data_IF_503035816172
#
_entry.id   IF_503035816172
#
_cell.length_a   1.000
_cell.length_b   1.000
_cell.length_c   1.000
_cell.angle_alpha   90.00
_cell.angle_beta   90.00
_cell.angle_gamma   90.00
#
_symmetry.space_group_name_H-M   'P 1'
#
loop_
_entity.id
_entity.type
_entity.pdbx_description
1 polymer ?
2 non-polymer ?
3 water ?
#
# COMPACT_ATOMS: atom_id res chain seq x y z
N UNK A 4 18.82 -6.91 10.38
CA UNK A 4 18.01 -7.94 11.01
C UNK A 4 17.51 -9.02 10.04
N UNK A 5 16.24 -8.94 9.64
CA UNK A 5 15.63 -9.90 8.72
C UNK A 5 14.88 -9.29 7.54
N UNK A 6 15.60 -8.53 6.73
CA UNK A 6 15.03 -7.85 5.61
C UNK A 6 14.22 -8.71 4.66
N UNK A 7 14.82 -9.77 4.15
CA UNK A 7 14.15 -10.60 3.15
C UNK A 7 12.94 -11.30 3.74
N UNK A 8 13.05 -11.79 4.99
CA UNK A 8 11.92 -12.46 5.62
C UNK A 8 10.76 -11.50 5.85
N UNK A 9 11.06 -10.25 6.20
CA UNK A 9 9.99 -9.28 6.45
C UNK A 9 9.26 -8.93 5.15
N UNK A 10 10.00 -8.87 4.03
CA UNK A 10 9.35 -8.62 2.75
C UNK A 10 8.38 -9.73 2.39
N UNK A 11 8.72 -10.97 2.72
CA UNK A 11 7.80 -12.08 2.46
C UNK A 11 6.51 -11.92 3.25
N UNK A 12 6.61 -11.43 4.49
CA UNK A 12 5.42 -11.20 5.29
C UNK A 12 4.59 -10.05 4.73
N UNK A 13 5.27 -8.99 4.28
CA UNK A 13 4.57 -7.87 3.65
C UNK A 13 3.80 -8.33 2.42
N UNK A 14 4.44 -9.16 1.58
CA UNK A 14 3.79 -9.65 0.37
C UNK A 14 2.56 -10.48 0.71
N UNK A 15 2.67 -11.35 1.72
CA UNK A 15 1.55 -12.21 2.08
C UNK A 15 0.36 -11.40 2.56
N UNK A 16 0.61 -10.40 3.42
CA UNK A 16 -0.48 -9.58 3.94
C UNK A 16 -1.15 -8.78 2.84
N UNK A 17 -0.36 -8.30 1.86
CA UNK A 17 -0.95 -7.54 0.77
C UNK A 17 -1.80 -8.42 -0.13
N UNK A 18 -1.42 -9.69 -0.29
CA UNK A 18 -2.26 -10.61 -1.06
C UNK A 18 -3.59 -10.84 -0.37
N UNK A 19 -3.58 -11.01 0.95
CA UNK A 19 -4.82 -11.13 1.71
C UNK A 19 -5.67 -9.87 1.60
N UNK A 20 -5.03 -8.70 1.62
CA UNK A 20 -5.72 -7.43 1.46
C UNK A 20 -6.39 -7.35 0.10
N UNK A 21 -5.66 -7.75 -0.96
CA UNK A 21 -6.22 -7.70 -2.31
C UNK A 21 -7.44 -8.59 -2.43
N UNK A 22 -7.40 -9.78 -1.83
CA UNK A 22 -8.53 -10.70 -1.91
C UNK A 22 -9.73 -10.13 -1.18
N UNK A 23 -9.51 -9.60 0.03
CA UNK A 23 -10.62 -9.01 0.79
C UNK A 23 -11.25 -7.83 0.06
N UNK A 24 -10.41 -6.98 -0.55
CA UNK A 24 -10.93 -5.82 -1.26
C UNK A 24 -11.76 -6.24 -2.46
N UNK A 25 -11.35 -7.31 -3.15
CA UNK A 25 -12.16 -7.83 -4.24
C UNK A 25 -13.50 -8.39 -3.73
N UNK A 26 -13.51 -8.96 -2.53
CA UNK A 26 -14.76 -9.42 -1.95
C UNK A 26 -15.70 -8.26 -1.66
N UNK A 27 -15.14 -7.13 -1.23
CA UNK A 27 -15.94 -5.93 -1.00
C UNK A 27 -16.55 -5.43 -2.30
N UNK A 28 -15.75 -5.43 -3.38
CA UNK A 28 -16.26 -5.01 -4.68
C UNK A 28 -17.43 -5.90 -5.12
N UNK A 29 -17.32 -7.21 -4.91
CA UNK A 29 -18.41 -8.11 -5.26
C UNK A 29 -19.61 -7.92 -4.35
N UNK A 30 -19.38 -7.57 -3.07
CA UNK A 30 -20.49 -7.30 -2.17
C UNK A 30 -21.26 -6.04 -2.61
N UNK A 31 -20.54 -5.00 -3.04
CA UNK A 31 -21.18 -3.77 -3.45
C UNK A 31 -21.87 -3.93 -4.81
N UNK A 32 -21.25 -4.67 -5.73
CA UNK A 32 -21.75 -4.81 -7.10
C UNK A 32 -21.74 -6.28 -7.49
N UNK A 33 -22.72 -7.06 -7.04
CA UNK A 33 -22.67 -8.51 -7.28
C UNK A 33 -22.75 -8.90 -8.75
N UNK A 34 -23.36 -8.08 -9.60
CA UNK A 34 -23.59 -8.45 -10.99
C UNK A 34 -22.63 -7.74 -11.96
N UNK A 35 -21.66 -7.01 -11.45
CA UNK A 35 -20.78 -6.22 -12.29
C UNK A 35 -19.58 -7.03 -12.75
N UNK A 36 -19.20 -6.85 -14.03
CA UNK A 36 -18.01 -7.50 -14.55
C UNK A 36 -16.73 -6.93 -13.94
N UNK A 37 -16.77 -5.69 -13.45
CA UNK A 37 -15.58 -5.10 -12.84
C UNK A 37 -15.24 -5.77 -11.52
N UNK A 38 -16.26 -6.09 -10.71
CA UNK A 38 -16.00 -6.83 -9.48
C UNK A 38 -15.54 -8.25 -9.79
N UNK A 39 -15.98 -8.81 -10.92
CA UNK A 39 -15.48 -10.11 -11.34
C UNK A 39 -14.00 -10.02 -11.73
N UNK A 40 -13.62 -8.98 -12.46
CA UNK A 40 -12.22 -8.80 -12.83
C UNK A 40 -11.37 -8.54 -11.59
N UNK A 41 -11.90 -7.78 -10.63
CA UNK A 41 -11.16 -7.50 -9.40
C UNK A 41 -10.81 -8.80 -8.66
N UNK A 42 -11.75 -9.74 -8.62
CA UNK A 42 -11.49 -11.01 -7.96
C UNK A 42 -10.45 -11.82 -8.74
N UNK A 43 -10.56 -11.84 -10.07
CA UNK A 43 -9.60 -12.59 -10.88
C UNK A 43 -8.20 -12.01 -10.75
N UNK A 44 -8.06 -10.69 -10.77
CA UNK A 44 -6.73 -10.10 -10.64
C UNK A 44 -6.17 -10.23 -9.24
N UNK A 45 -7.02 -10.17 -8.21
CA UNK A 45 -6.54 -10.39 -6.85
C UNK A 45 -6.03 -11.81 -6.69
N UNK A 46 -6.73 -12.79 -7.27
CA UNK A 46 -6.26 -14.17 -7.25
C UNK A 46 -4.94 -14.33 -8.00
N UNK A 47 -4.82 -13.66 -9.14
CA UNK A 47 -3.56 -13.71 -9.90
C UNK A 47 -2.42 -13.11 -9.08
N UNK A 48 -2.67 -12.00 -8.39
CA UNK A 48 -1.64 -11.39 -7.56
C UNK A 48 -1.24 -12.32 -6.42
N UNK A 49 -2.22 -12.95 -5.76
CA UNK A 49 -1.90 -13.88 -4.68
C UNK A 49 -1.06 -15.04 -5.18
N UNK A 50 -1.31 -15.51 -6.41
CA UNK A 50 -0.51 -16.58 -6.98
C UNK A 50 0.93 -16.13 -7.20
N UNK A 51 1.13 -14.90 -7.71
CA UNK A 51 2.48 -14.39 -7.89
C UNK A 51 3.17 -14.15 -6.55
N UNK A 52 2.42 -13.76 -5.52
CA UNK A 52 2.99 -13.64 -4.18
C UNK A 52 3.45 -15.00 -3.68
N UNK A 53 2.61 -16.02 -3.84
CA UNK A 53 2.97 -17.38 -3.43
C UNK A 53 4.23 -17.84 -4.14
N UNK A 54 4.31 -17.61 -5.45
CA UNK A 54 5.48 -18.03 -6.22
C UNK A 54 6.73 -17.29 -5.74
N UNK A 55 6.62 -16.00 -5.47
CA UNK A 55 7.77 -15.23 -5.01
C UNK A 55 8.23 -15.70 -3.63
N UNK A 56 7.29 -15.97 -2.72
CA UNK A 56 7.65 -16.40 -1.38
C UNK A 56 8.35 -17.75 -1.41
N UNK A 57 7.87 -18.66 -2.27
CA UNK A 57 8.53 -19.96 -2.40
C UNK A 57 9.93 -19.82 -3.01
N UNK A 58 10.07 -18.91 -3.98
CA UNK A 58 11.38 -18.67 -4.58
C UNK A 58 12.36 -18.10 -3.57
N UNK A 59 11.91 -17.15 -2.74
CA UNK A 59 12.81 -16.52 -1.78
C UNK A 59 13.24 -17.49 -0.69
N UNK A 60 12.34 -18.40 -0.28
CA UNK A 60 12.70 -19.39 0.72
C UNK A 60 13.80 -20.30 0.24
N UNK A 61 13.92 -20.49 -1.07
CA UNK A 61 14.97 -21.34 -1.63
C UNK A 61 16.23 -20.57 -1.98
N UNK A 62 16.17 -19.24 -2.05
CA UNK A 62 17.34 -18.40 -2.30
C UNK A 62 17.42 -17.35 -1.20
N UNK A 63 17.71 -17.76 0.01
CA UNK A 63 17.72 -16.80 1.09
C UNK A 63 18.77 -15.73 0.95
N UNK A 64 18.41 -14.54 1.40
CA UNK A 64 19.30 -13.42 1.41
C UNK A 64 20.04 -13.15 0.12
N UNK A 65 19.30 -12.92 -0.93
CA UNK A 65 19.86 -12.62 -2.20
C UNK A 65 19.15 -11.48 -2.83
N UNK A 66 19.82 -10.75 -3.68
CA UNK A 66 19.20 -9.64 -4.39
C UNK A 66 18.03 -10.13 -5.24
N UNK A 67 18.16 -11.32 -5.86
CA UNK A 67 17.10 -11.83 -6.70
C UNK A 67 15.84 -12.12 -5.91
N UNK A 68 15.99 -12.70 -4.71
CA UNK A 68 14.82 -12.95 -3.86
C UNK A 68 14.14 -11.64 -3.46
N UNK A 69 14.94 -10.62 -3.14
CA UNK A 69 14.37 -9.32 -2.79
C UNK A 69 13.62 -8.73 -3.97
N UNK A 70 14.26 -8.73 -5.14
CA UNK A 70 13.65 -8.13 -6.33
C UNK A 70 12.35 -8.84 -6.70
N UNK A 71 12.35 -10.18 -6.68
CA UNK A 71 11.15 -10.92 -7.04
C UNK A 71 10.01 -10.66 -6.06
N UNK A 72 10.34 -10.54 -4.77
CA UNK A 72 9.29 -10.24 -3.79
C UNK A 72 8.78 -8.82 -3.96
N UNK A 73 9.68 -7.86 -4.22
CA UNK A 73 9.23 -6.49 -4.45
C UNK A 73 8.37 -6.39 -5.70
N UNK A 74 8.66 -7.21 -6.72
CA UNK A 74 7.83 -7.20 -7.92
C UNK A 74 6.43 -7.73 -7.62
N UNK A 75 6.33 -8.81 -6.83
CA UNK A 75 5.01 -9.32 -6.46
C UNK A 75 4.25 -8.30 -5.63
N UNK A 76 4.94 -7.59 -4.73
CA UNK A 76 4.30 -6.57 -3.92
C UNK A 76 3.78 -5.44 -4.80
N UNK A 77 4.58 -5.01 -5.77
CA UNK A 77 4.18 -3.91 -6.65
C UNK A 77 2.96 -4.29 -7.49
N UNK A 78 2.95 -5.50 -8.04
CA UNK A 78 1.81 -5.94 -8.84
C UNK A 78 0.56 -6.07 -7.98
N UNK A 79 0.71 -6.55 -6.75
CA UNK A 79 -0.43 -6.67 -5.85
C UNK A 79 -1.00 -5.29 -5.51
N UNK A 80 -0.13 -4.31 -5.27
CA UNK A 80 -0.63 -2.97 -4.98
C UNK A 80 -1.27 -2.33 -6.20
N UNK A 81 -0.78 -2.66 -7.41
CA UNK A 81 -1.38 -2.12 -8.62
C UNK A 81 -2.84 -2.53 -8.76
N UNK A 82 -3.14 -3.82 -8.51
CA UNK A 82 -4.52 -4.26 -8.63
C UNK A 82 -5.38 -3.76 -7.47
N UNK A 83 -4.78 -3.56 -6.29
CA UNK A 83 -5.52 -2.96 -5.18
C UNK A 83 -5.96 -1.55 -5.54
N UNK A 84 -5.06 -0.76 -6.12
CA UNK A 84 -5.38 0.62 -6.49
C UNK A 84 -6.46 0.67 -7.55
N UNK A 85 -6.40 -0.24 -8.53
CA UNK A 85 -7.43 -0.26 -9.56
C UNK A 85 -8.79 -0.65 -9.00
N UNK A 86 -8.82 -1.67 -8.14
CA UNK A 86 -10.07 -2.10 -7.54
C UNK A 86 -10.62 -1.04 -6.61
N UNK A 87 -9.74 -0.35 -5.88
CA UNK A 87 -10.21 0.70 -4.97
C UNK A 87 -10.78 1.87 -5.74
N UNK A 88 -10.16 2.22 -6.87
CA UNK A 88 -10.70 3.31 -7.68
C UNK A 88 -12.06 2.95 -8.26
N UNK A 89 -12.26 1.68 -8.62
CA UNK A 89 -13.59 1.25 -9.06
C UNK A 89 -14.62 1.42 -7.97
N UNK A 90 -14.24 1.09 -6.72
CA UNK A 90 -15.16 1.25 -5.60
C UNK A 90 -15.52 2.72 -5.41
N UNK A 91 -14.52 3.61 -5.50
CA UNK A 91 -14.79 5.04 -5.40
C UNK A 91 -15.70 5.50 -6.53
N UNK A 92 -15.54 4.91 -7.72
CA UNK A 92 -16.43 5.23 -8.82
C UNK A 92 -17.85 4.73 -8.58
N UNK A 93 -17.99 3.63 -7.81
CA UNK A 93 -19.31 3.12 -7.50
C UNK A 93 -20.07 4.04 -6.55
N UNK A 94 -19.37 4.71 -5.62
CA UNK A 94 -20.05 5.56 -4.66
C UNK A 94 -20.59 6.84 -5.32
N UNK A 95 -19.79 7.44 -6.19
CA UNK A 95 -20.18 8.67 -6.89
C UNK A 95 -19.83 8.50 -8.36
N UNK A 96 -20.73 7.90 -9.15
CA UNK A 96 -20.38 7.60 -10.55
C UNK A 96 -20.06 8.83 -11.39
N UNK A 97 -20.74 9.94 -11.17
CA UNK A 97 -20.57 11.13 -12.00
C UNK A 97 -19.61 12.14 -11.40
N UNK A 98 -18.91 11.79 -10.34
CA UNK A 98 -17.96 12.70 -9.72
C UNK A 98 -16.65 12.73 -10.49
N UNK A 99 -16.05 13.91 -10.59
CA UNK A 99 -14.80 14.05 -11.34
C UNK A 99 -13.64 13.42 -10.59
N UNK A 100 -13.70 13.38 -9.25
CA UNK A 100 -12.65 12.74 -8.47
C UNK A 100 -12.64 11.23 -8.66
N UNK A 101 -13.81 10.63 -8.90
CA UNK A 101 -13.85 9.21 -9.19
C UNK A 101 -13.15 8.91 -10.51
N UNK A 102 -13.39 9.73 -11.53
CA UNK A 102 -12.67 9.58 -12.79
C UNK A 102 -11.18 9.82 -12.59
N UNK A 103 -10.81 10.75 -11.72
CA UNK A 103 -9.40 11.00 -11.47
C UNK A 103 -8.74 9.82 -10.76
N UNK A 104 -9.46 9.17 -9.84
CA UNK A 104 -8.91 8.01 -9.16
C UNK A 104 -8.64 6.88 -10.13
N UNK A 105 -9.56 6.64 -11.07
CA UNK A 105 -9.34 5.61 -12.08
C UNK A 105 -8.14 5.94 -12.94
N UNK A 106 -8.01 7.20 -13.35
CA UNK A 106 -6.87 7.61 -14.18
C UNK A 106 -5.56 7.52 -13.40
N UNK A 107 -5.57 7.92 -12.12
CA UNK A 107 -4.38 7.83 -11.30
C UNK A 107 -3.94 6.38 -11.10
N UNK A 108 -4.91 5.48 -10.85
CA UNK A 108 -4.57 4.08 -10.66
C UNK A 108 -4.02 3.46 -11.94
N UNK A 109 -4.53 3.88 -13.09
CA UNK A 109 -4.01 3.40 -14.36
C UNK A 109 -2.55 3.83 -14.54
N UNK A 110 -2.25 5.09 -14.22
CA UNK A 110 -0.89 5.59 -14.36
C UNK A 110 0.07 4.91 -13.38
N UNK A 111 -0.41 4.61 -12.16
CA UNK A 111 0.44 3.90 -11.21
C UNK A 111 0.79 2.51 -11.72
N UNK A 112 -0.17 1.84 -12.39
CA UNK A 112 0.10 0.52 -12.95
C UNK A 112 1.08 0.58 -14.10
N UNK A 113 1.05 1.66 -14.90
CA UNK A 113 2.04 1.80 -15.97
C UNK A 113 3.44 2.03 -15.41
N UNK A 114 3.55 2.84 -14.36
CA UNK A 114 4.84 3.02 -13.70
C UNK A 114 5.32 1.71 -13.10
N UNK A 115 4.42 0.93 -12.52
CA UNK A 115 4.77 -0.38 -11.99
C UNK A 115 5.24 -1.31 -13.10
N UNK A 116 4.54 -1.30 -14.24
CA UNK A 116 4.95 -2.14 -15.36
C UNK A 116 6.33 -1.76 -15.87
N UNK A 117 6.66 -0.46 -15.86
CA UNK A 117 7.96 -0.03 -16.36
C UNK A 117 9.07 -0.36 -15.35
N UNK A 118 8.79 -0.25 -14.06
CA UNK A 118 9.78 -0.58 -13.05
C UNK A 118 10.12 -2.07 -13.08
N UNK A 119 9.10 -2.92 -13.25
CA UNK A 119 9.32 -4.36 -13.32
C UNK A 119 10.13 -4.70 -14.56
N UNK A 120 9.87 -3.99 -15.67
CA UNK A 120 10.65 -4.21 -16.88
C UNK A 120 12.12 -3.91 -16.66
N UNK A 121 12.42 -2.78 -16.00
CA UNK A 121 13.81 -2.44 -15.72
C UNK A 121 14.43 -3.44 -14.74
N UNK A 122 13.68 -3.81 -13.70
CA UNK A 122 14.21 -4.75 -12.71
C UNK A 122 14.54 -6.09 -13.34
N UNK A 123 13.75 -6.53 -14.31
CA UNK A 123 14.01 -7.81 -14.96
C UNK A 123 15.23 -7.74 -15.87
N UNK A 124 15.58 -6.54 -16.36
CA UNK A 124 16.79 -6.35 -17.13
C UNK A 124 18.02 -6.12 -16.26
N UNK A 125 17.84 -5.84 -14.96
CA UNK A 125 18.95 -5.57 -14.05
C UNK A 125 18.67 -6.25 -12.71
N UNK A 126 18.57 -7.59 -12.70
CA UNK A 126 18.23 -8.28 -11.45
C UNK A 126 19.34 -8.27 -10.42
N UNK A 127 20.55 -7.84 -10.79
CA UNK A 127 21.69 -7.77 -9.90
C UNK A 127 22.05 -6.33 -9.55
N UNK A 128 21.05 -5.45 -9.51
CA UNK A 128 21.29 -4.02 -9.36
C UNK A 128 20.43 -3.44 -8.25
N UNK A 129 21.03 -2.55 -7.46
CA UNK A 129 20.27 -1.83 -6.44
C UNK A 129 19.34 -0.81 -7.09
N UNK A 130 19.72 -0.30 -8.27
CA UNK A 130 18.84 0.60 -9.01
C UNK A 130 17.48 -0.04 -9.26
N UNK A 131 17.46 -1.35 -9.53
CA UNK A 131 16.21 -2.05 -9.75
C UNK A 131 15.37 -2.09 -8.48
N UNK A 132 16.00 -2.27 -7.32
CA UNK A 132 15.27 -2.28 -6.06
C UNK A 132 14.67 -0.92 -5.78
N UNK A 133 15.45 0.14 -5.96
CA UNK A 133 14.96 1.49 -5.69
C UNK A 133 13.84 1.88 -6.64
N UNK A 134 13.93 1.45 -7.89
CA UNK A 134 12.90 1.76 -8.86
C UNK A 134 11.59 1.09 -8.52
N UNK A 135 11.68 -0.18 -8.17
CA UNK A 135 10.47 -0.91 -7.81
C UNK A 135 9.86 -0.36 -6.53
N UNK A 136 10.70 0.03 -5.56
CA UNK A 136 10.20 0.62 -4.33
C UNK A 136 9.47 1.93 -4.60
N UNK A 137 9.96 2.71 -5.57
CA UNK A 137 9.30 3.97 -5.91
C UNK A 137 7.95 3.73 -6.55
N UNK A 138 7.86 2.71 -7.41
CA UNK A 138 6.57 2.36 -7.98
C UNK A 138 5.59 1.94 -6.89
N UNK A 139 6.07 1.21 -5.89
CA UNK A 139 5.24 0.84 -4.74
C UNK A 139 4.79 2.08 -4.00
N UNK A 140 5.71 3.03 -3.78
CA UNK A 140 5.39 4.23 -3.03
C UNK A 140 4.34 5.06 -3.76
N UNK A 141 4.50 5.24 -5.07
CA UNK A 141 3.57 6.05 -5.83
C UNK A 141 2.19 5.41 -5.86
N UNK A 142 2.13 4.08 -5.96
CA UNK A 142 0.84 3.39 -5.93
C UNK A 142 0.16 3.56 -4.58
N UNK A 143 0.92 3.45 -3.50
CA UNK A 143 0.35 3.71 -2.17
C UNK A 143 -0.12 5.15 -2.02
N UNK A 144 0.57 6.10 -2.65
CA UNK A 144 0.11 7.49 -2.60
C UNK A 144 -1.23 7.64 -3.32
N UNK A 145 -1.43 6.93 -4.43
CA UNK A 145 -2.72 6.93 -5.11
C UNK A 145 -3.79 6.31 -4.22
N UNK A 146 -3.47 5.20 -3.56
CA UNK A 146 -4.42 4.55 -2.68
C UNK A 146 -4.84 5.48 -1.55
N UNK A 147 -3.86 6.15 -0.93
CA UNK A 147 -4.16 7.04 0.19
C UNK A 147 -5.06 8.20 -0.24
N UNK A 148 -4.79 8.76 -1.42
CA UNK A 148 -5.64 9.82 -1.96
C UNK A 148 -7.04 9.32 -2.25
N UNK A 149 -7.14 8.14 -2.88
CA UNK A 149 -8.46 7.59 -3.18
C UNK A 149 -9.22 7.26 -1.91
N UNK A 150 -8.52 6.75 -0.89
CA UNK A 150 -9.19 6.35 0.34
C UNK A 150 -9.68 7.58 1.11
N UNK A 151 -8.92 8.67 1.06
CA UNK A 151 -9.37 9.92 1.69
C UNK A 151 -10.56 10.50 0.96
N UNK A 152 -10.64 10.34 -0.36
CA UNK A 152 -11.82 10.77 -1.08
C UNK A 152 -13.04 9.97 -0.65
N UNK A 153 -12.88 8.65 -0.50
CA UNK A 153 -13.98 7.80 -0.02
C UNK A 153 -14.41 8.25 1.37
N UNK A 154 -13.46 8.54 2.25
CA UNK A 154 -13.80 8.97 3.60
C UNK A 154 -14.61 10.26 3.57
N UNK A 155 -14.22 11.22 2.73
CA UNK A 155 -14.97 12.45 2.62
C UNK A 155 -16.36 12.21 2.05
N UNK A 156 -16.51 11.22 1.17
CA UNK A 156 -17.80 10.94 0.57
C UNK A 156 -18.79 10.39 1.60
N UNK A 157 -18.29 9.66 2.61
CA UNK A 157 -19.18 9.13 3.64
C UNK A 157 -19.63 10.20 4.63
N UNK A 158 -18.81 11.23 4.87
CA UNK A 158 -19.18 12.28 5.80
C UNK A 158 -18.46 13.58 5.46
N UNK A 159 -18.93 14.35 4.48
CA UNK A 159 -18.20 15.56 4.07
C UNK A 159 -18.16 16.63 5.12
N UNK A 160 -19.04 16.60 6.12
CA UNK A 160 -19.04 17.59 7.19
C UNK A 160 -17.98 17.31 8.25
N UNK A 161 -17.30 16.18 8.19
CA UNK A 161 -16.42 15.73 9.25
C UNK A 161 -15.02 16.33 9.09
N UNK A 162 -14.44 16.73 10.24
CA UNK A 162 -13.07 17.22 10.23
C UNK A 162 -12.07 16.09 9.97
N UNK A 163 -12.42 14.86 10.35
CA UNK A 163 -11.53 13.73 10.10
C UNK A 163 -11.38 13.45 8.61
N UNK A 164 -12.42 13.72 7.82
CA UNK A 164 -12.32 13.53 6.38
C UNK A 164 -11.28 14.46 5.77
N UNK A 165 -11.29 15.74 6.18
CA UNK A 165 -10.29 16.67 5.69
C UNK A 165 -8.91 16.36 6.24
N UNK A 166 -8.83 15.87 7.48
CA UNK A 166 -7.54 15.46 8.02
C UNK A 166 -6.94 14.32 7.19
N UNK A 167 -7.77 13.40 6.73
CA UNK A 167 -7.28 12.32 5.88
C UNK A 167 -6.80 12.85 4.54
N UNK A 168 -7.50 13.82 3.98
CA UNK A 168 -7.09 14.41 2.70
C UNK A 168 -5.76 15.13 2.85
N UNK A 169 -5.61 15.91 3.92
CA UNK A 169 -4.35 16.62 4.16
C UNK A 169 -3.21 15.64 4.43
N UNK A 170 -3.49 14.59 5.23
CA UNK A 170 -2.46 13.60 5.52
C UNK A 170 -2.01 12.88 4.24
N UNK A 171 -2.95 12.59 3.34
CA UNK A 171 -2.58 11.94 2.08
C UNK A 171 -1.73 12.86 1.21
N UNK A 172 -2.02 14.16 1.23
CA UNK A 172 -1.21 15.11 0.47
C UNK A 172 0.21 15.20 1.02
N UNK A 173 0.34 15.15 2.36
CA UNK A 173 1.66 15.20 2.97
C UNK A 173 2.46 13.93 2.67
N UNK A 174 1.79 12.77 2.67
CA UNK A 174 2.48 11.53 2.31
C UNK A 174 2.94 11.57 0.86
N UNK A 175 2.12 12.17 -0.02
CA UNK A 175 2.54 12.35 -1.41
C UNK A 175 3.80 13.18 -1.51
N UNK A 176 3.89 14.24 -0.71
CA UNK A 176 5.10 15.06 -0.70
C UNK A 176 6.32 14.25 -0.26
N UNK A 177 6.13 13.31 0.67
CA UNK A 177 7.21 12.45 1.10
C UNK A 177 7.65 11.53 -0.02
N UNK A 178 6.70 11.04 -0.83
CA UNK A 178 7.05 10.22 -1.97
C UNK A 178 7.80 11.06 -3.01
N UNK A 179 7.35 12.29 -3.24
CA UNK A 179 8.03 13.16 -4.19
C UNK A 179 9.47 13.42 -3.79
N UNK A 180 9.71 13.63 -2.50
CA UNK A 180 11.07 13.85 -2.02
C UNK A 180 11.91 12.58 -2.13
N UNK A 181 11.30 11.42 -1.91
CA UNK A 181 12.02 10.16 -2.06
C UNK A 181 12.42 9.93 -3.51
N UNK A 182 11.54 10.27 -4.45
CA UNK A 182 11.86 10.12 -5.87
C UNK A 182 13.01 11.03 -6.28
N UNK A 183 13.09 12.18 -5.68
CA UNK A 183 14.16 13.09 -5.99
C UNK A 183 15.47 12.53 -5.49
N UNK A 184 15.49 12.02 -4.27
CA UNK A 184 16.71 11.47 -3.69
C UNK A 184 17.17 10.24 -4.48
N UNK A 185 16.23 9.36 -4.83
CA UNK A 185 16.60 8.14 -5.55
C UNK A 185 17.14 8.46 -6.94
N UNK A 186 16.56 9.47 -7.61
CA UNK A 186 17.04 9.83 -8.94
C UNK A 186 18.47 10.35 -8.90
N UNK A 187 18.87 11.00 -7.80
CA UNK A 187 20.22 11.55 -7.71
C UNK A 187 21.26 10.48 -7.45
N UNK A 188 20.93 9.45 -6.69
CA UNK A 188 21.87 8.34 -6.42
C UNK A 188 21.07 7.07 -6.19
N UNK A 189 20.73 6.36 -7.27
CA UNK A 189 19.87 5.17 -7.12
C UNK A 189 20.60 3.91 -6.69
N UNK A 190 21.94 3.94 -6.58
CA UNK A 190 22.72 2.79 -6.16
C UNK A 190 23.27 2.96 -4.75
N UNK A 191 22.54 3.67 -3.90
CA UNK A 191 22.91 3.85 -2.50
C UNK A 191 21.75 3.42 -1.62
N UNK A 192 22.08 3.02 -0.38
CA UNK A 192 21.03 2.66 0.56
C UNK A 192 20.16 3.84 0.94
N UNK A 193 20.67 5.07 0.79
CA UNK A 193 19.86 6.27 1.05
C UNK A 193 18.56 6.23 0.26
N UNK A 194 18.63 5.87 -1.02
CA UNK A 194 17.43 5.82 -1.84
C UNK A 194 16.45 4.79 -1.31
N UNK A 195 16.95 3.65 -0.84
CA UNK A 195 16.07 2.60 -0.32
C UNK A 195 15.43 3.05 0.99
N UNK A 196 16.25 3.59 1.92
CA UNK A 196 15.71 3.95 3.22
C UNK A 196 14.69 5.07 3.13
N UNK A 197 14.97 6.10 2.32
CA UNK A 197 14.04 7.22 2.22
C UNK A 197 12.75 6.82 1.53
N UNK A 198 12.84 5.93 0.53
CA UNK A 198 11.62 5.46 -0.13
C UNK A 198 10.81 4.57 0.81
N UNK A 199 11.48 3.69 1.57
CA UNK A 199 10.78 2.90 2.57
C UNK A 199 10.13 3.80 3.63
N UNK A 200 10.80 4.89 3.99
CA UNK A 200 10.22 5.82 4.95
C UNK A 200 8.96 6.46 4.42
N UNK A 201 8.96 6.84 3.14
CA UNK A 201 7.75 7.40 2.53
C UNK A 201 6.64 6.34 2.48
N UNK A 202 7.00 5.10 2.18
CA UNK A 202 6.02 4.01 2.16
C UNK A 202 5.40 3.84 3.54
N UNK A 203 6.24 3.82 4.58
CA UNK A 203 5.74 3.65 5.94
C UNK A 203 4.82 4.80 6.34
N UNK A 204 5.19 6.03 6.00
CA UNK A 204 4.35 7.19 6.32
C UNK A 204 3.02 7.11 5.60
N UNK A 205 3.05 6.66 4.34
CA UNK A 205 1.80 6.58 3.56
C UNK A 205 0.88 5.49 4.10
N UNK A 206 1.45 4.34 4.47
CA UNK A 206 0.63 3.28 5.04
C UNK A 206 0.06 3.69 6.40
N UNK A 207 0.79 4.50 7.16
CA UNK A 207 0.23 5.00 8.42
C UNK A 207 -1.01 5.85 8.17
N UNK A 208 -0.97 6.71 7.15
CA UNK A 208 -2.14 7.50 6.78
C UNK A 208 -3.29 6.58 6.36
N UNK A 209 -2.98 5.57 5.55
CA UNK A 209 -4.02 4.65 5.07
C UNK A 209 -4.70 3.95 6.25
N UNK A 210 -3.91 3.44 7.18
CA UNK A 210 -4.47 2.70 8.31
C UNK A 210 -5.40 3.59 9.15
N UNK A 211 -4.99 4.82 9.44
CA UNK A 211 -5.85 5.71 10.21
C UNK A 211 -7.08 6.12 9.42
N UNK A 212 -6.94 6.35 8.11
CA UNK A 212 -8.10 6.67 7.29
C UNK A 212 -9.07 5.49 7.22
N UNK A 213 -8.53 4.27 7.11
CA UNK A 213 -9.38 3.09 7.02
C UNK A 213 -10.12 2.84 8.32
N UNK A 214 -9.47 3.08 9.47
CA UNK A 214 -10.15 2.91 10.74
C UNK A 214 -11.30 3.90 10.89
N UNK A 215 -11.11 5.13 10.38
CA UNK A 215 -12.19 6.11 10.39
C UNK A 215 -13.36 5.64 9.53
N UNK A 216 -13.05 5.03 8.38
CA UNK A 216 -14.10 4.54 7.49
C UNK A 216 -14.87 3.40 8.14
N UNK A 217 -14.16 2.47 8.78
CA UNK A 217 -14.82 1.37 9.47
C UNK A 217 -15.78 1.88 10.53
N UNK A 218 -15.36 2.87 11.31
CA UNK A 218 -16.22 3.42 12.37
C UNK A 218 -17.39 4.19 11.79
N UNK A 219 -17.18 4.90 10.68
CA UNK A 219 -18.26 5.63 10.04
C UNK A 219 -19.29 4.68 9.44
N UNK A 220 -18.83 3.54 8.90
CA UNK A 220 -19.74 2.57 8.30
C UNK A 220 -20.57 1.86 9.35
N UNK A 221 -20.02 1.64 10.55
CA UNK A 221 -20.72 0.91 11.61
C UNK A 221 -20.37 1.55 12.95
N UNK A 222 -21.06 2.64 13.31
CA UNK A 222 -20.73 3.32 14.58
C UNK A 222 -20.87 2.46 15.82
N UNK A 223 -21.74 1.45 15.80
CA UNK A 223 -21.98 0.60 16.95
C UNK A 223 -21.12 -0.66 16.97
N UNK A 224 -20.21 -0.82 16.02
CA UNK A 224 -19.36 -2.02 15.96
C UNK A 224 -18.16 -1.83 16.88
N UNK A 225 -18.01 -2.71 17.87
CA UNK A 225 -16.88 -2.60 18.79
C UNK A 225 -15.56 -2.91 18.07
N UNK A 226 -15.60 -3.84 17.10
CA UNK A 226 -14.40 -4.13 16.32
C UNK A 226 -13.94 -2.90 15.54
N UNK A 227 -14.89 -2.16 14.97
CA UNK A 227 -14.53 -0.97 14.20
C UNK A 227 -13.99 0.14 15.10
N UNK A 228 -14.55 0.28 16.30
CA UNK A 228 -14.06 1.30 17.23
C UNK A 228 -12.63 1.00 17.65
N UNK A 229 -12.29 -0.28 17.82
CA UNK A 229 -10.94 -0.64 18.24
C UNK A 229 -9.90 -0.35 17.18
N UNK A 230 -10.30 -0.20 15.92
CA UNK A 230 -9.33 0.02 14.85
C UNK A 230 -8.64 1.37 14.96
N UNK A 231 -9.27 2.35 15.60
CA UNK A 231 -8.63 3.67 15.73
C UNK A 231 -7.36 3.58 16.57
N UNK A 232 -7.45 3.00 17.77
CA UNK A 232 -6.28 2.88 18.63
C UNK A 232 -5.24 1.94 18.01
N UNK A 233 -5.68 0.92 17.27
CA UNK A 233 -4.73 0.00 16.65
C UNK A 233 -3.97 0.68 15.53
N UNK A 234 -4.65 1.47 14.71
CA UNK A 234 -3.98 2.20 13.63
C UNK A 234 -3.06 3.27 14.19
N UNK A 235 -3.46 3.91 15.30
CA UNK A 235 -2.62 4.94 15.91
C UNK A 235 -1.34 4.35 16.46
N UNK A 236 -1.43 3.17 17.09
CA UNK A 236 -0.23 2.51 17.61
C UNK A 236 0.72 2.10 16.48
N UNK A 237 0.16 1.58 15.39
CA UNK A 237 0.99 1.25 14.22
C UNK A 237 1.60 2.51 13.62
N UNK A 238 0.83 3.61 13.59
CA UNK A 238 1.36 4.86 13.05
C UNK A 238 2.48 5.41 13.91
N UNK A 239 2.38 5.26 15.23
CA UNK A 239 3.47 5.66 16.11
C UNK A 239 4.70 4.80 15.87
N UNK A 240 4.49 3.51 15.61
CA UNK A 240 5.62 2.62 15.32
C UNK A 240 6.31 3.02 14.02
N UNK A 241 5.53 3.40 13.01
CA UNK A 241 6.13 3.87 11.76
C UNK A 241 6.86 5.18 11.96
N UNK A 242 6.27 6.10 12.73
CA UNK A 242 6.93 7.36 13.02
C UNK A 242 8.30 7.14 13.66
N UNK A 243 8.37 6.18 14.60
CA UNK A 243 9.66 5.87 15.22
C UNK A 243 10.67 5.39 14.19
N UNK A 244 10.25 4.46 13.31
CA UNK A 244 11.18 3.93 12.32
C UNK A 244 11.61 5.00 11.33
N UNK A 245 10.68 5.86 10.92
CA UNK A 245 11.00 6.93 9.97
C UNK A 245 12.05 7.86 10.57
N UNK A 246 11.92 8.19 11.85
CA UNK A 246 12.92 9.03 12.51
C UNK A 246 14.30 8.38 12.43
N UNK A 247 14.36 7.06 12.63
CA UNK A 247 15.64 6.37 12.51
C UNK A 247 16.15 6.39 11.08
N UNK A 248 15.25 6.26 10.11
CA UNK A 248 15.67 6.17 8.71
C UNK A 248 16.20 7.51 8.21
N UNK A 249 15.64 8.62 8.66
CA UNK A 249 16.17 9.92 8.26
C UNK A 249 17.37 10.35 9.10
N UNK A 250 17.56 9.75 10.28
CA UNK A 250 18.77 10.00 11.06
C UNK A 250 19.97 9.32 10.44
N UNK A 251 19.84 8.03 10.11
CA UNK A 251 20.92 7.23 9.54
C UNK A 251 20.40 6.58 8.26
N UNK A 252 20.36 7.33 7.15
CA UNK A 252 19.72 6.80 5.93
C UNK A 252 20.47 5.65 5.26
N UNK A 253 21.71 5.39 5.64
CA UNK A 253 22.44 4.24 5.12
C UNK A 253 22.52 3.09 6.12
N UNK A 254 21.71 3.15 7.18
CA UNK A 254 21.73 2.12 8.20
C UNK A 254 20.89 0.92 7.76
N UNK A 255 21.46 -0.27 7.88
CA UNK A 255 20.68 -1.49 7.66
C UNK A 255 19.64 -1.67 8.76
N UNK A 256 20.00 -1.30 10.00
CA UNK A 256 19.07 -1.41 11.11
C UNK A 256 17.86 -0.51 10.91
N UNK A 257 18.06 0.68 10.32
CA UNK A 257 16.94 1.56 10.04
C UNK A 257 16.04 0.97 8.96
N UNK A 258 16.64 0.38 7.92
CA UNK A 258 15.85 -0.27 6.89
C UNK A 258 15.04 -1.42 7.48
N UNK A 259 15.67 -2.22 8.34
CA UNK A 259 14.96 -3.35 8.93
C UNK A 259 13.81 -2.88 9.81
N UNK A 260 14.04 -1.85 10.63
CA UNK A 260 12.99 -1.35 11.51
C UNK A 260 11.83 -0.76 10.71
N UNK A 261 12.13 -0.12 9.58
CA UNK A 261 11.07 0.45 8.77
C UNK A 261 10.24 -0.63 8.09
N UNK A 262 10.89 -1.69 7.61
CA UNK A 262 10.15 -2.82 7.06
C UNK A 262 9.26 -3.46 8.12
N UNK A 263 9.75 -3.57 9.35
CA UNK A 263 8.94 -4.12 10.43
C UNK A 263 7.70 -3.27 10.69
N UNK A 264 7.85 -1.94 10.64
CA UNK A 264 6.70 -1.06 10.85
C UNK A 264 5.71 -1.16 9.70
N UNK A 265 6.22 -1.31 8.48
CA UNK A 265 5.36 -1.50 7.31
C UNK A 265 4.56 -2.79 7.46
N UNK A 266 5.23 -3.88 7.83
CA UNK A 266 4.53 -5.16 8.01
C UNK A 266 3.45 -5.05 9.08
N UNK A 267 3.77 -4.39 10.19
CA UNK A 267 2.82 -4.28 11.29
C UNK A 267 1.64 -3.39 10.91
N UNK A 268 1.89 -2.30 10.18
CA UNK A 268 0.81 -1.44 9.73
C UNK A 268 -0.11 -2.16 8.76
N UNK A 269 0.47 -2.99 7.87
CA UNK A 269 -0.35 -3.75 6.93
C UNK A 269 -1.22 -4.77 7.64
N UNK A 270 -0.74 -5.33 8.75
CA UNK A 270 -1.56 -6.25 9.52
C UNK A 270 -2.79 -5.54 10.09
N UNK A 271 -2.60 -4.32 10.59
CA UNK A 271 -3.73 -3.53 11.08
C UNK A 271 -4.69 -3.21 9.94
N UNK A 272 -4.15 -2.84 8.78
CA UNK A 272 -5.00 -2.56 7.62
C UNK A 272 -5.81 -3.78 7.24
N UNK A 273 -5.15 -4.95 7.19
CA UNK A 273 -5.85 -6.17 6.79
C UNK A 273 -6.96 -6.52 7.77
N UNK A 274 -6.74 -6.32 9.04
CA UNK A 274 -7.76 -6.61 10.03
C UNK A 274 -8.90 -5.66 9.90
N UNK A 275 -8.58 -4.39 9.75
CA UNK A 275 -9.62 -3.37 9.61
C UNK A 275 -10.45 -3.62 8.36
N UNK A 276 -9.79 -4.02 7.26
CA UNK A 276 -10.51 -4.26 6.02
C UNK A 276 -11.45 -5.44 6.15
N UNK A 277 -11.09 -6.41 6.96
CA UNK A 277 -11.95 -7.53 7.20
C UNK A 277 -13.18 -7.06 7.96
N UNK A 278 -13.02 -6.17 8.91
CA UNK A 278 -14.17 -5.63 9.64
C UNK A 278 -15.11 -4.89 8.71
N UNK A 279 -14.56 -4.12 7.76
CA UNK A 279 -15.37 -3.40 6.78
C UNK A 279 -16.08 -4.38 5.85
N UNK A 280 -15.38 -5.43 5.42
CA UNK A 280 -15.99 -6.41 4.53
C UNK A 280 -17.20 -7.07 5.17
N UNK A 281 -17.15 -7.30 6.48
CA UNK A 281 -18.31 -7.87 7.17
C UNK A 281 -19.41 -6.83 7.37
N UNK A 282 -19.04 -5.57 7.64
CA UNK A 282 -20.03 -4.53 7.83
C UNK A 282 -20.91 -4.37 6.59
N UNK A 283 -20.30 -4.41 5.41
CA UNK A 283 -21.03 -4.19 4.16
C UNK A 283 -21.92 -5.36 3.79
N UNK A 284 -21.75 -6.53 4.40
CA UNK A 284 -22.66 -7.64 4.19
C UNK A 284 -23.90 -7.50 5.06
X LIG B 1 -14.18 0.18 1.01
X LIG B 1 -12.84 0.48 1.37
X LIG B 1 -15.10 1.32 1.30
X LIG B 1 -16.38 1.05 0.73
X LIG B 1 -17.38 1.95 1.16
X LIG B 1 -18.73 1.42 0.78
X LIG B 1 -19.76 2.33 1.10
X LIG C 1 -3.78 -1.26 0.70
X LIG C 1 -2.48 -0.94 1.15
X LIG C 1 -4.83 -0.45 1.39
X LIG C 1 -6.11 -1.03 1.15
X LIG C 1 -7.15 -0.06 1.08
X LIG C 1 -8.47 -0.75 1.25
X LIG C 1 -9.56 0.15 1.13
#
# INVERSE_FOLDING_TARGET
GSHMEIAATLQEIAKTLAEIAITLAEIAKTLKPESEEAKKAEEEAEKAAKEVEEAIKYAKEHPNSLEAVAKTLQAIAKTLATIAKTLAYIAKTLKPESEEAEKAEEEAKKAAERTEKAIKYAQAHPNSLEAVAKTLLAIAWTLAVIAWTLAYIAKTLDPESEEAEKAKKAAEEAKKKVEEAEKIAQKDPESLEAVAKTLAAIAATLAVIAKTLAYIAKTLDPKSEEAKKAKEKAEAAAKKAAEAIEKAEKDPESLEAIAETLKAIADTLKVIAETLKTIAKTLK
PEG C1 O1 C2 O2 C3 C4 O4
PEG C1 O1 C2 O2 C3 C4 O4
#
